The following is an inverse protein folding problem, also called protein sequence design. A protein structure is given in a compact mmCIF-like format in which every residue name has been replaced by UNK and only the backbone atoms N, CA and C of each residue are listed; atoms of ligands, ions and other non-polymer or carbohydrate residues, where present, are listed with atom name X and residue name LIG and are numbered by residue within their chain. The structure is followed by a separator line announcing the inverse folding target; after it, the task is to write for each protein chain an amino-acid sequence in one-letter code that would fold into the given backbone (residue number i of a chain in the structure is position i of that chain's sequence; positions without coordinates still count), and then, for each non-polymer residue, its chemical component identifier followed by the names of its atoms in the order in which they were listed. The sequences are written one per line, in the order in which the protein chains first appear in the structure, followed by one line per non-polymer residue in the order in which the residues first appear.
data_IF_933600717535
#
_entry.id   IF_933600717535
#
_cell.length_a   1.000
_cell.length_b   1.000
_cell.length_c   1.000
_cell.angle_alpha   90.00
_cell.angle_beta   90.00
_cell.angle_gamma   90.00
#
_symmetry.space_group_name_H-M   'P 1'
#
loop_
_entity.id
_entity.type
_entity.pdbx_description
1 polymer ?
#
# COMPACT_ATOMS: atom_id res chain seq x y z
N UNK A 1 -16.85 -7.40 2.52
CA UNK A 1 -16.51 -6.88 1.17
C UNK A 1 -15.85 -5.97 0.28
N UNK A 2 -14.63 -6.06 0.43
CA UNK A 2 -13.31 -4.85 0.11
C UNK A 2 -14.40 -4.05 -1.02
N UNK A 3 -14.27 -2.51 -0.97
CA UNK A 3 -15.08 -1.84 -1.54
C UNK A 3 -14.50 -1.68 -3.11
N UNK A 4 -15.02 -1.28 -4.24
CA UNK A 4 -14.77 -1.55 -5.80
C UNK A 4 -13.94 -0.19 -6.08
N UNK A 5 -12.89 0.08 -5.15
CA UNK A 5 -12.13 1.68 -5.20
C UNK A 5 -10.82 1.11 -5.70
N UNK A 6 -10.00 2.17 -6.48
CA UNK A 6 -8.54 1.45 -6.74
C UNK A 6 -8.17 2.74 -6.43
N UNK A 7 -7.26 2.80 -5.40
CA UNK A 7 -6.71 4.41 -4.73
C UNK A 7 -4.73 4.21 -5.60
N UNK A 8 -4.30 5.19 -5.48
CA UNK A 8 -2.55 5.21 -5.92
C UNK A 8 -2.56 6.78 -5.71
N UNK A 9 -1.05 6.70 -5.61
CA UNK A 9 -0.52 8.39 -5.34
C UNK A 9 0.37 9.29 -6.27
N UNK A 10 0.24 10.12 -6.26
CA UNK A 10 1.02 10.74 -7.40
C UNK A 10 1.38 12.22 -7.02
N UNK A 11 2.74 12.25 -6.10
CA UNK A 11 3.22 13.36 -5.41
C UNK A 11 4.62 14.16 -5.96
N UNK A 12 4.45 15.09 -5.70
CA UNK A 12 5.79 16.36 -6.41
C UNK A 12 5.24 16.98 -7.87
N UNK A 13 3.71 17.11 -8.11
CA UNK A 13 3.35 17.75 -9.02
C UNK A 13 3.85 17.66 -10.71
N UNK A 14 4.43 16.41 -10.94
CA UNK A 14 5.23 16.01 -12.17
C UNK A 14 4.37 15.64 -13.23
N UNK A 15 3.92 15.43 -14.37
CA UNK A 15 3.54 15.04 -15.58
C UNK A 15 3.62 13.16 -15.21
N UNK A 16 2.50 12.72 -15.26
CA UNK A 16 2.77 10.86 -15.58
C UNK A 16 3.63 10.44 -16.51
N UNK A 17 4.47 9.54 -15.95
CA UNK A 17 4.84 9.15 -16.75
C UNK A 17 4.03 8.21 -18.16
N UNK A 18 4.44 7.84 -19.19
CA UNK A 18 3.81 6.78 -20.11
C UNK A 18 3.75 5.15 -19.20
N UNK A 19 4.69 5.00 -18.47
CA UNK A 19 4.61 3.60 -17.75
C UNK A 19 3.46 3.82 -16.64
N UNK A 20 3.07 5.00 -15.96
CA UNK A 20 2.18 4.84 -15.44
C UNK A 20 0.04 5.44 -16.24
N UNK A 21 0.63 5.93 -17.38
CA UNK A 21 -0.49 6.37 -17.54
C UNK A 21 -1.15 4.29 -18.62
N UNK A 22 0.17 3.74 -18.95
CA UNK A 22 -0.42 2.37 -19.21
C UNK A 22 -1.10 1.69 -18.34
N UNK A 23 -0.34 1.90 -16.90
CA UNK A 23 -0.77 0.99 -15.70
C UNK A 23 -2.13 1.29 -15.08
N UNK A 24 -2.34 2.77 -15.13
CA UNK A 24 -3.89 3.02 -15.00
C UNK A 24 -4.68 2.63 -16.19
N UNK A 25 -4.48 2.66 -17.21
CA UNK A 25 -5.26 2.24 -18.44
C UNK A 25 -5.64 1.11 -18.25
N UNK A 26 -4.50 0.28 -17.69
CA UNK A 26 -5.00 -1.61 -17.57
C UNK A 26 -5.87 -1.93 -16.26
N UNK A 27 -5.87 -0.68 -15.15
CA UNK A 27 -7.13 -0.61 -14.40
C UNK A 27 -8.60 -0.52 -15.05
N UNK A 28 -8.37 0.79 -15.54
CA UNK A 28 -9.58 1.13 -16.23
C UNK A 28 -10.33 -0.28 -16.99
N UNK A 29 -9.43 -1.12 -18.21
CA UNK A 29 -9.68 -1.76 -18.65
C UNK A 29 -10.16 -3.40 -18.19
N UNK A 30 -9.40 -3.81 -16.84
CA UNK A 30 -9.81 -4.89 -16.10
C UNK A 30 -10.96 -4.50 -15.25
N UNK A 31 -11.25 -3.56 -14.56
CA UNK A 31 -11.74 -3.00 -13.63
C UNK A 31 -12.59 -1.74 -13.74
N UNK A 32 -13.85 -1.48 -14.86
CA UNK A 32 -14.25 -0.86 -15.43
C UNK A 32 -15.48 -0.15 -14.51
N UNK A 33 -15.94 -1.07 -13.71
CA UNK A 33 -16.70 -0.86 -12.57
C UNK A 33 -16.37 -0.09 -10.72
N UNK A 34 -14.91 0.13 -10.85
CA UNK A 34 -14.22 0.51 -9.84
C UNK A 34 -13.84 2.33 -10.33
N UNK A 35 -14.05 2.63 -8.95
CA UNK A 35 -13.76 4.04 -8.53
C UNK A 35 -12.21 4.30 -9.03
N UNK A 36 -11.46 4.88 -9.45
CA UNK A 36 -10.03 5.58 -9.45
C UNK A 36 -9.90 6.85 -8.76
N UNK A 37 -8.50 6.60 -7.82
CA UNK A 37 -9.08 7.81 -6.61
C UNK A 37 -7.49 8.38 -7.49
N UNK A 38 -7.05 9.23 -7.06
CA UNK A 38 -5.54 9.75 -7.64
C UNK A 38 -5.53 10.49 -5.52
N UNK A 39 -4.18 10.20 -4.69
CA UNK A 39 -4.11 10.95 -4.15
C UNK A 39 -2.86 11.81 -4.24
N UNK A 40 -2.41 13.15 -4.04
CA UNK A 40 -1.42 14.39 -4.31
C UNK A 40 -1.83 15.45 -3.45
N UNK A 41 -1.11 16.29 -3.47
CA UNK A 41 -1.05 17.75 -2.41
C UNK A 41 -2.24 18.24 -2.55
N UNK A 42 -3.52 17.87 -2.78
CA UNK A 42 -4.45 18.77 -3.18
C UNK A 42 -5.61 18.20 -2.40
N UNK A 43 -5.42 16.68 -2.18
CA UNK A 43 -6.38 15.92 -1.13
C UNK A 43 -6.05 15.53 -0.12
N UNK A 44 -4.76 15.19 0.29
CA UNK A 44 -4.00 14.25 1.40
C UNK A 44 -4.01 15.95 2.37
N UNK A 45 -4.07 15.43 3.28
CA UNK A 45 -3.50 16.60 4.67
C UNK A 45 -2.05 15.65 5.06
N UNK A 46 -1.32 16.34 4.27
CA UNK A 46 0.19 16.23 5.02
C UNK A 46 0.82 16.94 5.84
N UNK A 47 -0.19 17.53 6.71
CA UNK A 47 0.28 18.31 8.16
C UNK A 47 -0.23 17.57 9.17
N UNK A 48 -1.52 16.74 9.04
CA UNK A 48 -1.57 15.93 10.23
C UNK A 48 -1.12 14.52 9.85
N UNK A 49 -0.03 13.78 9.03
CA UNK A 49 0.54 12.75 8.38
C UNK A 49 1.64 12.67 9.55
N UNK A 50 2.19 11.76 10.37
CA UNK A 50 3.07 11.48 11.05
C UNK A 50 4.48 11.98 10.89
N UNK A 51 5.41 12.23 11.54
CA UNK A 51 6.69 12.69 11.59
C UNK A 51 7.51 12.68 10.37
N UNK A 52 7.51 11.40 10.96
CA UNK A 52 8.13 10.19 9.59
C UNK A 52 7.87 10.54 7.96
N UNK A 53 6.58 10.70 7.76
CA UNK A 53 5.94 11.13 6.58
C UNK A 53 6.36 12.57 5.85
N UNK A 54 6.18 13.48 7.10
CA UNK A 54 6.20 15.01 7.04
C UNK A 54 8.03 14.93 6.30
N UNK A 55 8.60 14.49 7.02
CA UNK A 55 9.93 14.48 7.24
C UNK A 55 11.01 13.83 5.47
N UNK A 56 9.88 12.87 5.18
CA UNK A 56 10.21 12.48 4.11
C UNK A 56 9.95 12.93 2.70
N UNK A 57 8.50 13.10 3.04
CA UNK A 57 8.00 14.25 2.33
C UNK A 57 8.83 15.92 1.96
N UNK A 58 9.37 16.33 2.81
CA UNK A 58 10.62 18.06 3.06
C UNK A 58 11.66 17.36 2.37
N UNK A 59 12.11 16.38 2.58
CA UNK A 59 13.21 15.02 1.35
C UNK A 59 12.95 15.01 -0.11
N UNK A 60 12.17 15.46 -0.57
CA UNK A 60 11.50 14.87 -1.32
C UNK A 60 11.41 13.18 -1.86
N UNK A 61 11.34 12.53 -0.74
CA UNK A 61 11.58 11.05 -1.32
C UNK A 61 10.42 10.23 -0.91
N UNK A 62 9.65 10.48 -2.41
CA UNK A 62 8.07 10.44 -2.20
C UNK A 62 7.37 8.75 -2.02
N UNK A 63 8.57 7.78 -2.70
CA UNK A 63 8.40 6.24 -1.94
C UNK A 63 7.88 6.29 -0.68
N UNK A 64 8.79 6.67 0.41
CA UNK A 64 8.40 6.76 1.57
C UNK A 64 7.65 7.57 2.03
N UNK A 65 6.88 8.85 1.79
CA UNK A 65 5.58 9.08 1.76
C UNK A 65 4.42 8.25 1.37
N UNK A 66 4.34 7.28 0.21
CA UNK A 66 3.68 6.75 -0.24
C UNK A 66 3.40 5.35 0.75
N UNK A 67 4.57 4.78 0.88
CA UNK A 67 4.67 3.99 2.28
C UNK A 67 3.54 4.08 3.17
N UNK A 68 3.07 5.03 3.67
CA UNK A 68 2.32 5.12 4.71
C UNK A 68 1.16 5.83 4.59
N UNK A 69 0.73 6.52 3.05
CA UNK A 69 -0.42 7.59 2.86
C UNK A 69 -1.44 6.14 2.06
N UNK A 70 -0.66 4.89 1.80
CA UNK A 70 -1.00 3.98 0.66
C UNK A 70 -2.28 3.08 2.23
N UNK A 71 -1.42 3.00 3.09
CA UNK A 71 -1.97 2.26 4.51
C UNK A 71 -3.35 3.00 4.76
N UNK A 72 -3.13 4.47 4.85
CA UNK A 72 -4.11 5.42 5.64
C UNK A 72 -5.10 5.56 5.07
N UNK A 73 -5.31 5.56 3.69
CA UNK A 73 -6.23 5.67 2.79
C UNK A 73 -7.04 4.58 2.97
N UNK A 74 -6.50 3.17 2.26
CA UNK A 74 -7.46 1.87 2.48
C UNK A 74 -7.95 1.94 3.76
N UNK A 75 -7.02 1.91 5.38
CA UNK A 75 -7.82 2.31 6.23
C UNK A 75 -9.47 2.98 6.40
N UNK A 76 -8.87 4.33 5.67
CA UNK A 76 -10.10 4.93 6.17
C UNK A 76 -11.18 5.19 5.26
N UNK A 77 -11.14 4.28 3.63
CA UNK A 77 -11.94 4.57 2.92
C UNK A 77 -12.49 2.66 2.07
N UNK A 78 -11.35 1.87 2.97
CA UNK A 78 -11.43 0.68 2.25
C UNK A 78 -10.83 0.72 0.55
N UNK A 79 -10.65 -0.70 0.06
CA UNK A 79 -10.21 -0.33 -1.34
C UNK A 79 -8.97 -1.08 -1.60
N UNK A 80 -8.63 -1.02 -2.78
CA UNK A 80 -7.48 -1.73 -3.06
C UNK A 80 -6.32 -0.82 -3.32
N UNK A 81 -5.33 -0.72 -3.03
CA UNK A 81 -3.83 0.76 -3.33
C UNK A 81 -3.19 -0.39 -4.51
N UNK A 82 -2.45 0.44 -5.35
CA UNK A 82 -1.60 -0.05 -6.12
C UNK A 82 -0.29 0.93 -6.59
N UNK A 83 0.59 0.75 -6.15
CA UNK A 83 1.36 1.71 -7.30
C UNK A 83 1.51 2.21 -8.58
N UNK A 84 1.81 2.71 -9.47
CA UNK A 84 1.37 3.43 -10.60
C UNK A 84 2.28 2.49 -12.11
N UNK A 85 3.10 1.66 -11.04
CA UNK A 85 3.98 0.74 -12.03
C UNK A 85 3.92 -0.34 -11.97
N UNK A 86 2.67 -0.89 -11.57
CA UNK A 86 1.46 -2.04 -11.24
C UNK A 86 0.65 -2.39 -12.57
N UNK A 87 1.05 -2.91 -13.42
CA UNK A 87 -0.44 -3.62 -14.69
C UNK A 87 -1.01 -4.44 -14.27
N UNK A 88 -2.38 -4.52 -14.61
CA UNK A 88 -3.54 -5.26 -14.05
C UNK A 88 -3.78 -6.00 -15.42
N UNK A 89 -3.48 -7.30 -15.31
CA UNK A 89 -3.89 -8.56 -16.43
C UNK A 89 -5.58 -9.32 -16.21
N UNK A 90 -5.48 -9.22 -15.27
CA UNK A 90 -6.96 -9.91 -14.80
C UNK A 90 -8.02 -8.77 -14.02
N UNK A 91 -9.25 -9.03 -13.84
CA UNK A 91 -10.12 -8.26 -13.12
C UNK A 91 -9.72 -8.73 -11.25
N UNK A 92 -9.88 -8.12 -10.24
CA UNK A 92 -9.30 -7.90 -9.22
C UNK A 92 -11.09 -9.03 -8.31
N UNK A 93 -11.94 -8.86 -8.75
CA UNK A 93 -13.26 -9.74 -8.18
C UNK A 93 -13.17 -10.48 -7.16
N UNK A 94 -12.28 -11.41 -8.02
CA UNK A 94 -11.96 -12.84 -6.66
C UNK A 94 -11.35 -12.13 -5.63
N UNK A 95 -10.79 -11.31 -5.22
CA UNK A 95 -10.01 -11.00 -4.48
C UNK A 95 -10.99 -9.92 -3.20
N UNK A 96 -12.11 -9.61 -3.55
CA UNK A 96 -12.39 -8.54 -2.91
C UNK A 96 -13.36 -9.69 -1.52
N UNK A 97 -13.38 -10.79 -1.61
CA UNK A 97 -14.65 -11.89 -0.93
C UNK A 97 -13.95 -12.15 0.78
N UNK A 98 -13.02 -11.31 0.73
CA UNK A 98 -12.02 -11.83 1.99
C UNK A 98 -11.89 -10.19 2.58
N UNK A 99 -11.74 -10.06 4.20
CA UNK A 99 -11.49 -9.05 4.57
C UNK A 99 -10.54 -8.11 4.12
N UNK A 100 -9.22 -8.76 3.73
CA UNK A 100 -8.11 -8.22 3.51
C UNK A 100 -7.37 -8.92 2.50
N UNK A 101 -6.39 -8.55 1.54
CA UNK A 101 -5.46 -9.79 0.59
C UNK A 101 -4.09 -8.96 0.37
N UNK A 102 -3.15 -9.22 0.68
CA UNK A 102 -1.62 -9.24 0.15
C UNK A 102 -0.75 -9.84 -0.46
N UNK A 103 -0.01 -9.37 -1.15
CA UNK A 103 1.21 -10.72 -1.64
C UNK A 103 2.63 -10.62 -1.29
N UNK A 104 2.91 -11.55 -1.38
CA UNK A 104 4.31 -11.42 -1.09
C UNK A 104 5.39 -11.09 -2.51
N UNK A 105 6.06 -10.13 -2.10
CA UNK A 105 7.57 -10.21 -3.16
C UNK A 105 8.41 -11.18 -2.54
N UNK A 106 9.07 -11.69 -3.60
CA UNK A 106 9.77 -12.38 -3.68
C UNK A 106 9.74 -13.75 -2.61
N UNK A 107 8.99 -14.26 -2.52
CA UNK A 107 8.34 -15.19 -1.63
C UNK A 107 8.62 -15.22 -0.26
N UNK A 108 9.66 -14.11 0.44
CA UNK A 108 9.83 -13.79 1.98
C UNK A 108 9.07 -12.44 2.41
N UNK A 109 8.73 -11.77 1.38
CA UNK A 109 8.84 -9.71 2.07
C UNK A 109 6.96 -9.57 1.70
N UNK A 110 6.05 -9.28 2.22
CA UNK A 110 4.96 -8.69 1.83
C UNK A 110 5.10 -7.05 1.62
N UNK A 111 4.61 -6.55 0.10
CA UNK A 111 4.95 -5.68 -0.62
C UNK A 111 3.76 -5.10 -0.57
N UNK A 112 3.13 -3.88 -0.48
CA UNK A 112 1.83 -3.10 -0.15
C UNK A 112 2.39 -2.16 -1.48
N UNK A 113 3.30 -2.18 -2.02
CA UNK A 113 3.37 -1.54 -3.36
C UNK A 113 2.66 -2.11 -4.64
N UNK A 114 2.99 -2.94 -4.95
CA UNK A 114 2.75 -4.33 -5.85
C UNK A 114 0.88 -4.20 -5.69
N UNK A 115 0.76 -4.26 -4.91
CA UNK A 115 -1.18 -3.94 -4.75
C UNK A 115 -1.57 -4.76 -3.09
N UNK A 116 -1.98 -4.60 -2.35
CA UNK A 116 -3.39 -4.47 -1.68
C UNK A 116 -4.42 -4.29 -1.66
N UNK A 117 -5.64 -4.98 -0.99
CA UNK A 117 -6.80 -4.45 -0.83
C UNK A 117 -7.24 -5.32 0.77
N UNK A 118 -8.60 -4.30 1.25
CA UNK A 118 -8.86 -4.28 2.31
C UNK A 118 -10.10 -3.08 2.71
N UNK A 119 -10.58 -3.81 3.82
CA UNK A 119 -12.48 -3.35 4.14
C UNK A 119 -11.76 -2.33 4.85
N UNK A 120 -12.73 -1.38 5.02
CA UNK A 120 -12.56 0.08 6.20
C UNK A 120 -12.17 -0.19 7.22
N UNK A 121 -11.51 0.15 8.20
CA UNK A 121 -10.58 0.31 9.52
C UNK A 121 -10.45 -1.09 10.03
N UNK A 122 -9.33 -1.93 8.71
CA UNK A 122 -8.88 -3.41 8.96
C UNK A 122 -7.96 -3.05 9.92
N UNK A 123 -7.92 -3.76 11.28
CA UNK A 123 -6.66 -3.61 12.35
C UNK A 123 -5.68 -3.59 11.76
N UNK A 124 -4.90 -4.48 10.86
CA UNK A 124 -4.01 -4.98 10.87
C UNK A 124 -3.52 -3.56 9.70
N UNK A 125 -3.93 -3.12 9.20
CA UNK A 125 -3.59 -1.91 8.83
C UNK A 125 -2.79 -0.68 9.57
N UNK A 126 -4.29 -0.32 10.94
CA UNK A 126 -3.91 0.39 11.78
C UNK A 126 -2.67 -0.07 12.96
N UNK A 127 -2.08 -0.89 12.92
CA UNK A 127 -1.05 -1.80 13.60
C UNK A 127 0.55 -0.89 12.26
N UNK A 128 0.11 -1.14 11.14
CA UNK A 128 1.47 -0.39 10.24
C UNK A 128 1.68 0.73 10.47
N UNK A 129 0.28 1.22 10.68
CA UNK A 129 0.19 2.84 10.92
C UNK A 129 0.84 3.71 11.57
N UNK A 130 0.66 2.55 13.00
CA UNK A 130 1.33 2.74 14.51
C UNK A 130 2.67 2.63 14.42
N UNK A 131 2.93 2.06 13.69
CA UNK A 131 4.98 1.79 13.84
C UNK A 131 5.61 3.01 13.24
N UNK A 132 4.55 3.00 12.23
CA UNK A 132 5.39 4.48 11.42
C UNK A 132 5.20 5.94 12.06
N UNK A 133 4.00 6.02 13.28
CA UNK A 133 4.09 6.56 14.31
C UNK A 133 4.83 6.69 15.42
N UNK A 134 5.78 5.78 15.20
CA UNK A 134 6.95 5.76 16.62
C UNK A 134 8.53 6.00 15.79
N UNK A 135 8.40 6.19 14.73
CA UNK A 135 9.70 6.76 13.99
C UNK A 135 10.01 7.90 13.35
N UNK A 136 11.15 8.24 13.09
CA UNK A 136 11.72 9.46 11.97
C UNK A 136 12.58 8.90 11.18
N UNK A 137 12.02 9.74 10.11
CA UNK A 137 12.65 9.41 8.61
C UNK A 137 14.03 10.39 8.52
N UNK A 138 14.27 10.89 8.98
CA UNK A 138 15.60 12.03 9.52
C UNK A 138 15.81 11.74 10.87
N UNK A 139 17.20 10.85 10.89
CA UNK A 139 17.49 10.50 11.94
C UNK A 139 18.75 11.55 12.79
N UNK A 140 18.96 10.99 14.13
CA UNK A 140 19.90 12.08 14.90
C UNK A 140 21.19 12.41 14.47
N UNK A 141 21.89 11.56 13.44
CA UNK A 141 23.11 11.65 12.99
C UNK A 141 22.86 12.52 11.50
N UNK A 142 21.96 12.63 11.01
CA UNK A 142 21.42 13.69 10.09
C UNK A 142 21.28 12.36 8.29
N UNK A 143 21.33 11.21 8.58
CA UNK A 143 21.30 10.17 7.57
C UNK A 143 19.34 10.46 7.33
N UNK A 144 19.00 9.31 6.43
CA UNK A 144 17.76 8.69 6.51
C UNK A 144 17.53 7.16 6.78
N UNK A 145 15.93 6.84 7.06
CA UNK A 145 15.96 5.88 7.45
C UNK A 145 15.45 5.58 6.06
N UNK A 146 16.10 4.35 5.34
CA UNK A 146 16.19 3.76 4.13
C UNK A 146 15.41 2.56 4.53
N UNK A 147 14.94 2.17 5.60
CA UNK A 147 14.49 1.11 5.75
C UNK A 147 13.13 1.04 4.28
N UNK A 148 13.01 0.01 3.89
CA UNK A 148 12.10 -0.31 2.67
C UNK A 148 10.35 -1.01 3.43
N UNK A 149 9.31 -0.21 2.83
CA UNK A 149 8.10 -0.98 3.44
C UNK A 149 8.04 -2.46 3.02
N UNK A 150 8.45 -2.83 2.37
CA UNK A 150 8.26 -4.72 2.71
C UNK A 150 8.78 -4.91 3.92
N UNK A 151 9.77 -4.56 4.39
CA UNK A 151 10.56 -5.44 5.79
C UNK A 151 9.61 -5.00 7.14
N UNK A 152 9.29 -3.06 6.82
CA UNK A 152 8.33 -3.09 8.19
C UNK A 152 7.11 -3.86 8.17
N UNK A 153 6.08 -3.79 6.82
CA UNK A 153 4.96 -4.28 6.82
C UNK A 153 4.90 -5.85 7.25
N UNK A 154 6.07 -6.47 6.86
CA UNK A 154 6.11 -8.37 7.08
C UNK A 154 6.26 -7.95 8.35
N UNK A 155 7.23 -7.26 9.31
CA UNK A 155 7.31 -7.31 10.68
C UNK A 155 5.56 -7.79 11.41
N UNK A 156 4.66 -7.08 11.02
CA UNK A 156 3.79 -6.86 11.23
C UNK A 156 2.86 -7.99 11.31
N UNK A 157 3.18 -8.58 9.67
CA UNK A 157 2.15 -9.94 9.38
C UNK A 157 3.08 -10.99 10.43
N UNK A 158 4.34 -11.03 10.89
CA UNK A 158 4.69 -12.37 11.45
C UNK A 158 4.20 -12.10 12.79
N UNK A 159 4.19 -10.87 13.61
CA UNK A 159 3.17 -11.06 14.40
C UNK A 159 1.96 -11.96 14.31
N UNK A 160 0.92 -12.17 13.37
CA UNK A 160 -0.35 -12.48 13.05
C UNK A 160 -0.10 -14.15 12.39
N UNK A 161 1.20 -14.43 12.74
CA UNK A 161 1.44 -15.97 12.37
C UNK A 161 1.79 -16.10 10.75
N UNK A 162 2.11 -14.99 10.18
CA UNK A 162 2.78 -15.23 8.48
C UNK A 162 3.79 -16.17 8.76
N UNK A 163 3.76 -17.05 7.59
CA UNK A 163 4.84 -17.87 6.89
C UNK A 163 5.57 -17.55 6.01
N UNK A 164 6.79 -17.23 5.91
CA UNK A 164 7.82 -16.64 4.84
C UNK A 164 7.90 -17.64 3.81
N UNK A 165 7.27 -18.61 3.43
CA UNK A 165 7.63 -19.70 2.68
C UNK A 165 6.58 -19.82 1.09
N UNK A 166 6.26 -18.72 0.62
CA UNK A 166 5.37 -18.31 -0.40
C UNK A 166 4.24 -18.89 -0.26
N UNK A 167 3.80 -19.43 0.24
CA UNK A 167 2.22 -20.34 -0.04
C UNK A 167 1.23 -19.30 0.18
N UNK A 168 0.33 -19.62 -0.28
CA UNK A 168 -0.93 -18.82 0.47
C UNK A 168 -1.33 -19.49 1.25
N UNK A 169 -2.08 -18.26 1.87
CA UNK A 169 -2.48 -18.30 3.34
C UNK A 169 -3.41 -17.38 4.02
N UNK A 170 -3.88 -18.39 4.93
CA UNK A 170 -5.09 -17.25 5.30
C UNK A 170 -4.80 -16.93 6.98
N UNK A 171 -4.35 -15.74 7.18
CA UNK A 171 -4.07 -14.95 8.73
C UNK A 171 -5.57 -14.89 9.38
N UNK A 172 -5.44 -14.80 10.43
CA UNK A 172 -6.26 -14.68 11.55
C UNK A 172 -7.14 -12.69 11.12
N UNK A 173 -8.68 -12.73 10.93
CA UNK A 173 -9.29 -11.61 10.72
C UNK A 173 -9.43 -12.12 8.92
N UNK A 174 -9.08 -12.67 8.84
CA UNK A 174 -10.01 -13.67 7.32
C UNK A 174 -8.95 -12.36 6.21
N UNK A 175 -7.42 -12.57 6.19
CA UNK A 175 -6.55 -11.89 5.71
C UNK A 175 -5.87 -12.38 5.13
N UNK A 176 -6.15 -13.03 3.90
CA UNK A 176 -5.68 -13.68 2.39
C UNK A 176 -3.89 -13.25 2.37
N UNK A 177 -3.23 -14.11 2.03
CA UNK A 177 -1.96 -13.56 1.44
C UNK A 177 -1.73 -14.77 0.26
N UNK A 178 -1.29 -14.02 -0.53
CA UNK A 178 -0.97 -14.07 -1.98
C UNK A 178 0.49 -14.60 -2.21
N UNK A 179 0.96 -16.10 -2.98
CA UNK A 179 2.15 -15.73 -3.23
C UNK A 179 2.40 -15.27 -4.47
N UNK A 180 4.26 -14.80 -4.47
CA UNK A 180 4.50 -14.08 -5.48
C UNK A 180 4.12 -14.47 -7.08
N UNK A 181 3.24 -15.55 -7.90
CA UNK A 181 2.59 -15.71 -8.23
C UNK A 181 1.59 -15.67 -8.92
N UNK A 182 0.65 -14.76 -8.02
CA UNK A 182 -0.44 -14.24 -8.48
C UNK A 182 0.14 -12.27 -8.78
#
# INVERSE_FOLDING_TARGET
MIPKKIHYCWLGGNPKSKLAEKCIQSWKDFCPDYEIIEWNESNYDLSAAPLYVRQAYEAKKWAFVTDYVRLQVVYEQGGIYMDVDVELEKPLDLLLTHSAYFGFENGTYINTGEGFGAEQGTPILLEMMEDYAKISFLLEDGSYDLMACPQRNTAVFLRHGLKQDDSMQVLPGDILILPTIY
#
